data_IF_844704210039
#
_entry.id   IF_844704210039
#
_cell.length_a   1.000
_cell.length_b   1.000
_cell.length_c   1.000
_cell.angle_alpha   90.00
_cell.angle_beta   90.00
_cell.angle_gamma   90.00
#
_symmetry.space_group_name_H-M   'P 1'
#
loop_
_entity.id
_entity.type
_entity.pdbx_description
1 polymer ?
#
# COMPACT_ATOMS: atom_id res chain seq x y z
N UNK A 1 0.10 21.98 19.86
CA UNK A 1 1.18 21.84 19.11
C UNK A 1 1.26 20.58 18.75
N UNK A 2 1.30 19.30 19.48
CA UNK A 2 1.60 17.70 19.35
C UNK A 2 1.15 17.00 18.43
N UNK A 3 0.01 17.14 19.32
CA UNK A 3 -1.50 16.15 18.22
C UNK A 3 -1.53 16.62 17.31
N UNK A 4 -1.80 18.01 16.43
CA UNK A 4 -1.80 18.71 15.08
C UNK A 4 -0.88 17.93 14.10
N UNK A 5 0.55 17.91 14.75
CA UNK A 5 1.91 17.71 14.11
C UNK A 5 1.70 15.99 13.77
N UNK A 6 1.00 15.26 14.76
CA UNK A 6 0.77 13.97 15.06
C UNK A 6 0.29 13.79 14.18
N UNK A 7 -1.33 13.95 13.93
CA UNK A 7 -2.45 13.78 12.50
C UNK A 7 -1.73 14.24 11.12
N UNK A 8 -1.49 15.30 11.12
CA UNK A 8 -0.63 15.60 9.94
C UNK A 8 0.48 14.76 9.46
N UNK A 9 1.41 14.35 10.67
CA UNK A 9 2.28 13.49 10.21
C UNK A 9 1.70 12.08 9.61
N UNK A 10 0.90 11.33 10.39
CA UNK A 10 -0.12 10.12 10.14
C UNK A 10 -0.71 11.19 8.19
N UNK A 11 -1.32 11.86 8.71
CA UNK A 11 -2.05 11.91 7.06
C UNK A 11 -1.03 12.10 6.12
N UNK A 12 -0.09 12.56 5.83
CA UNK A 12 1.32 12.73 4.60
C UNK A 12 1.58 11.30 4.37
N UNK A 13 1.51 10.67 5.54
CA UNK A 13 2.43 9.12 5.62
C UNK A 13 1.01 8.26 4.96
N UNK A 14 -0.09 8.88 4.58
CA UNK A 14 -0.77 7.97 3.79
C UNK A 14 -1.00 7.80 2.27
N UNK A 15 -0.20 9.70 1.93
CA UNK A 15 -0.01 9.73 0.69
C UNK A 15 0.90 8.47 -0.15
N UNK A 16 1.62 8.42 0.28
CA UNK A 16 2.75 7.12 0.80
C UNK A 16 2.29 6.24 0.09
N UNK A 17 1.09 4.87 0.68
CA UNK A 17 0.37 4.34 0.39
C UNK A 17 -0.59 4.35 -0.86
N UNK A 18 -0.21 5.44 -1.35
CA UNK A 18 -1.39 6.14 -2.58
C UNK A 18 -0.33 5.47 -3.97
N UNK A 19 0.70 5.86 -3.52
CA UNK A 19 1.61 5.50 -5.16
C UNK A 19 1.33 4.30 -5.26
N UNK A 20 1.15 3.42 -4.59
CA UNK A 20 0.98 1.56 -4.70
C UNK A 20 -0.49 1.41 -5.60
N UNK A 21 -1.50 2.24 -5.73
CA UNK A 21 -2.55 1.89 -6.49
C UNK A 21 -2.01 1.80 -8.06
N UNK A 22 -1.48 2.80 -8.44
CA UNK A 22 -1.49 2.69 -10.05
C UNK A 22 -0.26 1.19 -10.29
N UNK A 23 0.15 0.72 -9.54
CA UNK A 23 1.39 -0.62 -9.82
C UNK A 23 0.50 -1.46 -10.67
N UNK A 24 -0.45 -2.15 -9.89
CA UNK A 24 -1.19 -3.27 -10.77
C UNK A 24 -1.32 -2.43 -12.26
N UNK A 25 -1.85 -1.60 -12.48
CA UNK A 25 -2.03 -1.22 -13.55
C UNK A 25 -1.09 -0.78 -14.74
N UNK A 26 -0.65 -0.28 -14.19
CA UNK A 26 1.12 0.37 -15.30
C UNK A 26 2.03 -1.15 -14.91
N UNK A 27 2.15 -2.03 -14.40
CA UNK A 27 2.37 -3.17 -14.82
C UNK A 27 1.85 -4.30 -16.04
N UNK A 28 0.55 -3.91 -15.84
CA UNK A 28 -0.46 -4.46 -17.07
C UNK A 28 0.15 -3.67 -18.31
N UNK A 29 0.02 -2.53 -18.50
CA UNK A 29 0.59 -1.46 -19.67
C UNK A 29 1.40 -2.19 -19.75
N UNK A 30 2.59 -2.29 -18.98
CA UNK A 30 4.21 -2.60 -19.51
C UNK A 30 4.06 -3.88 -20.02
N UNK A 31 3.06 -4.50 -19.56
CA UNK A 31 3.53 -6.12 -20.09
C UNK A 31 2.51 -6.08 -21.64
N UNK A 32 2.22 -5.07 -21.88
CA UNK A 32 1.43 -4.95 -23.76
C UNK A 32 2.49 -4.31 -24.04
N UNK A 33 3.63 -3.51 -23.71
CA UNK A 33 4.36 -2.75 -24.19
C UNK A 33 5.32 -3.51 -25.03
N UNK A 34 5.93 -3.82 -26.20
CA UNK A 34 6.86 -4.84 -27.31
C UNK A 34 8.27 -4.15 -26.32
N UNK A 35 8.29 -3.21 -25.77
CA UNK A 35 9.61 -2.47 -24.98
C UNK A 35 9.78 -3.26 -23.63
N UNK A 36 10.55 -4.19 -23.34
CA UNK A 36 10.97 -4.62 -22.12
C UNK A 36 11.82 -2.81 -20.99
N UNK A 37 11.74 -2.31 -21.80
CA UNK A 37 12.87 -0.64 -21.34
C UNK A 37 11.73 -0.44 -19.98
N UNK A 38 10.63 -0.10 -20.46
CA UNK A 38 9.15 0.29 -19.96
C UNK A 38 9.63 -0.43 -18.40
N UNK A 39 9.02 -1.69 -18.48
CA UNK A 39 8.91 -2.71 -17.58
C UNK A 39 10.01 -2.81 -16.64
N UNK A 40 11.32 -3.07 -17.03
CA UNK A 40 12.56 -2.58 -16.40
C UNK A 40 12.58 -1.32 -16.02
N UNK A 41 12.31 -0.18 -16.15
CA UNK A 41 12.12 1.44 -15.52
C UNK A 41 11.12 1.10 -14.65
N UNK A 42 9.70 0.17 -14.39
CA UNK A 42 9.00 0.41 -13.83
C UNK A 42 9.13 -0.42 -12.45
N UNK A 43 9.65 -1.62 -12.56
CA UNK A 43 10.62 -2.64 -11.78
C UNK A 43 11.30 -1.45 -10.53
N UNK A 44 11.68 -0.63 -11.41
CA UNK A 44 13.06 0.00 -10.32
C UNK A 44 12.79 0.73 -9.59
N UNK A 45 11.85 1.75 -10.40
CA UNK A 45 10.97 2.97 -9.59
C UNK A 45 10.06 2.01 -8.57
N UNK A 46 9.45 1.11 -8.83
CA UNK A 46 8.35 0.57 -8.00
C UNK A 46 9.15 -0.14 -6.79
N UNK A 47 10.05 -0.39 -6.56
CA UNK A 47 11.49 -1.31 -5.82
C UNK A 47 10.84 -0.19 -4.75
N UNK A 48 11.59 1.28 -5.12
CA UNK A 48 11.94 2.04 -4.21
C UNK A 48 10.74 2.73 -3.54
N UNK A 49 9.67 2.82 -4.38
CA UNK A 49 8.47 2.74 -3.48
C UNK A 49 8.01 2.18 -2.88
N UNK A 50 8.46 0.73 -2.84
CA UNK A 50 7.49 -0.29 -2.34
C UNK A 50 8.40 -0.07 -0.83
N UNK A 51 9.57 0.03 -0.99
CA UNK A 51 10.31 -0.28 0.69
C UNK A 51 10.33 1.23 1.49
N UNK A 52 9.68 2.51 0.49
CA UNK A 52 9.72 3.83 1.30
C UNK A 52 7.84 3.69 1.95
N UNK A 53 6.89 2.58 1.19
CA UNK A 53 5.83 2.33 1.31
C UNK A 53 5.48 1.60 3.12
N UNK A 54 6.69 0.88 3.21
CA UNK A 54 6.58 -0.37 4.46
C UNK A 54 6.92 0.80 5.38
N UNK A 55 8.16 1.48 5.28
CA UNK A 55 8.81 2.78 6.52
C UNK A 55 7.10 3.57 6.77
N UNK A 56 6.60 3.82 5.76
CA UNK A 56 5.42 4.60 5.76
C UNK A 56 4.33 3.78 6.17
N UNK A 57 4.01 2.62 5.99
CA UNK A 57 2.98 2.26 7.10
C UNK A 57 3.46 1.74 8.52
N UNK A 58 4.67 1.17 8.71
CA UNK A 58 5.36 1.66 10.19
C UNK A 58 4.83 2.60 10.60
N UNK A 59 4.88 3.65 10.24
CA UNK A 59 5.00 5.22 10.94
C UNK A 59 3.26 5.22 10.80
N UNK A 60 2.55 5.04 9.82
CA UNK A 60 0.73 4.76 9.82
C UNK A 60 0.41 4.25 11.17
N UNK A 61 1.25 3.11 11.50
CA UNK A 61 0.83 2.18 12.49
C UNK A 61 1.06 3.35 13.86
N UNK A 62 2.19 3.34 14.04
CA UNK A 62 2.48 4.02 15.14
C UNK A 62 2.27 5.31 15.65
N UNK A 63 2.02 6.38 14.61
CA UNK A 63 1.13 7.50 14.48
C UNK A 63 -0.54 7.31 14.87
N UNK A 64 -1.02 6.27 14.15
CA UNK A 64 -2.32 5.79 14.45
C UNK A 64 -3.19 5.17 15.70
N UNK A 65 -2.07 4.65 15.95
CA UNK A 65 -2.45 3.90 17.72
C UNK A 65 -2.53 5.31 18.52
N UNK A 66 -1.90 5.77 19.00
CA UNK A 66 -2.00 6.96 19.53
C UNK A 66 -3.43 7.85 19.58
N UNK A 67 -3.98 8.07 18.03
CA UNK A 67 -4.82 8.56 17.71
C UNK A 67 -6.50 8.09 18.09
N UNK A 68 -6.63 6.81 18.41
CA UNK A 68 -7.83 5.77 18.80
C UNK A 68 -7.97 6.36 19.76
N UNK A 69 -9.46 6.19 19.67
CA UNK A 69 -10.07 7.21 20.68
C UNK A 69 -11.15 6.17 21.51
N UNK A 70 -11.01 4.72 21.08
CA UNK A 70 -12.34 4.02 20.75
C UNK A 70 -11.42 2.80 20.43
N UNK A 71 -11.31 1.81 21.44
CA UNK A 71 -10.87 0.31 20.77
C UNK A 71 -12.12 -0.17 20.77
N UNK A 72 -12.99 -0.56 21.00
CA UNK A 72 -14.47 -1.03 21.10
C UNK A 72 -15.22 -0.94 20.31
N UNK A 73 -14.76 0.49 19.36
CA UNK A 73 -15.60 0.54 18.06
C UNK A 73 -15.51 -0.42 16.64
N UNK A 74 -16.98 -1.04 16.02
CA UNK A 74 -16.17 -1.62 15.12
C UNK A 74 -15.52 -0.94 13.82
N UNK A 75 -15.73 0.16 14.05
CA UNK A 75 -14.80 0.56 13.03
C UNK A 75 -13.13 1.15 13.34
N UNK A 76 -12.86 1.17 14.59
CA UNK A 76 -11.13 0.66 14.60
C UNK A 76 -10.94 -0.86 14.02
N UNK A 77 -11.75 -1.68 14.73
CA UNK A 77 -11.61 -3.10 14.31
C UNK A 77 -11.25 -3.29 12.70
N UNK A 78 -12.02 -2.45 12.14
CA UNK A 78 -11.92 -2.35 10.57
C UNK A 78 -10.75 -1.64 10.14
N UNK A 79 -10.30 -0.37 11.03
CA UNK A 79 -9.11 0.07 10.02
C UNK A 79 -7.91 -0.69 10.33
N UNK A 80 -8.29 -1.65 11.81
CA UNK A 80 -6.66 -2.54 11.96
C UNK A 80 -6.69 -3.75 11.45
N UNK A 81 -8.17 -4.26 10.90
CA UNK A 81 -8.11 -5.69 9.77
C UNK A 81 -7.41 -4.78 8.57
N UNK A 82 -7.80 -3.85 7.98
CA UNK A 82 -7.01 -3.25 6.62
C UNK A 82 -5.76 -3.01 6.64
N UNK A 83 -5.27 -2.58 7.95
CA UNK A 83 -3.80 -2.42 7.89
C UNK A 83 -3.17 -3.50 8.21
N UNK A 84 -3.43 -4.51 8.53
CA UNK A 84 -2.91 -5.60 8.70
C UNK A 84 -2.76 -6.67 7.16
N UNK A 85 -3.88 -6.36 6.19
CA UNK A 85 -4.30 -6.87 4.94
C UNK A 85 -3.72 -6.07 4.14
N UNK A 86 -3.35 -4.64 4.18
CA UNK A 86 -2.84 -4.04 3.42
C UNK A 86 -1.06 -3.79 3.45
N UNK A 87 -0.33 -4.34 5.18
CA UNK A 87 0.65 -4.67 5.32
C UNK A 87 1.53 -6.27 4.90
N UNK A 88 0.55 -7.22 4.50
CA UNK A 88 0.42 -8.08 4.08
C UNK A 88 0.71 -8.46 2.53
N UNK A 89 0.05 -7.34 1.79
CA UNK A 89 0.06 -7.60 0.31
C UNK A 89 0.79 -6.98 0.02
N UNK A 90 1.43 -5.61 0.87
CA UNK A 90 2.66 -5.16 0.73
C UNK A 90 3.61 -5.81 0.55
N UNK A 91 4.05 -6.86 1.75
CA UNK A 91 5.29 -7.68 1.98
C UNK A 91 5.08 -8.90 0.45
N UNK A 92 3.75 -9.11 0.42
CA UNK A 92 4.13 -10.24 -0.86
C UNK A 92 4.24 -9.60 -2.01
N UNK A 93 3.40 -8.59 -2.32
CA UNK A 93 3.79 -7.34 -3.49
C UNK A 93 5.30 -7.04 -3.89
N UNK A 94 6.38 -6.43 -2.36
CA UNK A 94 7.50 -6.25 -2.70
C UNK A 94 8.09 -7.66 -2.76
N UNK A 95 8.14 -8.85 -2.30
CA UNK A 95 8.98 -9.91 -2.85
C UNK A 95 8.66 -10.44 -4.04
N UNK A 96 7.72 -10.84 -4.12
CA UNK A 96 7.57 -10.91 -5.52
C UNK A 96 8.03 -10.03 -6.87
N UNK A 97 7.74 -8.62 -6.86
CA UNK A 97 8.52 -7.73 -7.78
C UNK A 97 10.26 -7.86 -7.62
N UNK A 98 10.43 -8.03 -6.59
CA UNK A 98 12.27 -8.61 -6.56
C UNK A 98 12.12 -9.73 -7.05
N UNK A 99 11.86 -11.23 -6.93
CA UNK A 99 11.97 -12.48 -7.54
C UNK A 99 12.14 -12.16 -9.12
N UNK A 100 10.48 -11.59 -9.45
CA UNK A 100 10.65 -11.19 -11.16
C UNK A 100 11.91 -11.01 -11.54
N UNK A 101 12.44 -9.31 -10.42
CA UNK A 101 13.61 -8.97 -11.33
C UNK A 101 14.75 -9.65 -11.16
N UNK A 102 14.56 -10.88 -10.75
CA UNK A 102 15.83 -11.78 -10.76
C UNK A 102 15.43 -12.92 -11.68
N UNK A 103 14.21 -12.87 -12.80
CA UNK A 103 14.14 -13.62 -13.44
C UNK A 103 13.45 -15.04 -13.24
N UNK A 104 12.63 -14.67 -12.54
CA UNK A 104 11.71 -15.95 -11.52
C UNK A 104 10.37 -15.46 -12.36
N UNK A 105 9.91 -15.93 -13.35
CA UNK A 105 8.37 -15.45 -14.14
C UNK A 105 6.89 -16.04 -13.30
N UNK A 106 7.61 -17.25 -12.49
CA UNK A 106 6.48 -17.73 -11.49
C UNK A 106 5.80 -17.35 -11.00
N UNK A 107 6.58 -15.76 -10.16
CA UNK A 107 6.15 -15.33 -9.38
C UNK A 107 5.09 -13.77 -9.76
N UNK A 108 5.04 -13.61 -11.03
CA UNK A 108 4.07 -12.67 -12.06
C UNK A 108 2.44 -12.74 -11.46
N UNK A 109 2.23 -14.07 -11.53
CA UNK A 109 0.35 -14.67 -11.03
C UNK A 109 0.53 -14.15 -9.41
N UNK A 110 0.93 -14.19 -8.10
CA UNK A 110 1.22 -13.96 -7.02
C UNK A 110 1.64 -12.05 -7.06
N UNK A 111 2.28 -11.82 -7.94
CA UNK A 111 2.45 -10.51 -8.03
C UNK A 111 1.14 -9.63 -8.15
N UNK A 112 0.69 -10.20 -9.14
CA UNK A 112 -0.62 -9.38 -9.90
C UNK A 112 -1.94 -9.49 -8.81
N UNK A 113 -1.65 -10.58 -8.50
CA UNK A 113 -3.00 -10.40 -6.77
C UNK A 113 -2.53 -10.00 -5.84
N UNK A 114 -1.51 -9.58 -5.44
CA UNK A 114 -0.70 -9.12 -4.25
C UNK A 114 -1.30 -7.19 -4.33
N UNK A 115 -0.71 -7.02 -5.59
CA UNK A 115 -0.48 -5.57 -5.81
C UNK A 115 -2.29 -5.32 -6.42
N UNK A 116 -3.01 -6.01 -6.99
CA UNK A 116 -4.69 -5.56 -6.92
C UNK A 116 -4.96 -5.84 -5.37
N UNK A 117 -5.06 -6.01 -4.76
CA UNK A 117 -5.30 -6.57 -3.25
C UNK A 117 -5.19 -5.54 -2.67
N UNK A 118 -3.47 -5.36 -2.73
CA UNK A 118 -2.94 -4.05 -1.54
C UNK A 118 -3.79 -2.45 -2.49
N UNK A 119 -3.67 -2.60 -4.26
CA UNK A 119 -4.42 -1.47 -4.54
C UNK A 119 -6.03 -1.16 -3.96
N UNK A 120 -6.97 -2.14 -4.05
CA UNK A 120 -8.26 -2.30 -3.33
C UNK A 120 -8.29 -2.34 -1.50
N UNK A 121 -7.50 -2.38 -1.20
CA UNK A 121 -7.50 -2.40 0.74
C UNK A 121 -7.16 -1.10 0.84
N UNK A 122 -6.04 -0.36 -0.07
CA UNK A 122 -5.78 0.94 0.07
C UNK A 122 -6.86 2.43 -0.31
N UNK A 123 -8.18 1.38 -1.40
CA UNK A 123 -8.92 2.08 -1.40
C UNK A 123 -10.24 2.00 -0.55
N UNK A 124 -10.43 0.81 -0.04
CA UNK A 124 -11.39 0.49 0.99
C UNK A 124 -10.76 1.08 2.61
N UNK A 125 -9.58 1.23 2.95
CA UNK A 125 -9.04 1.73 3.98
C UNK A 125 -9.33 3.38 3.84
N UNK A 126 -9.42 4.11 2.19
CA UNK A 126 -9.17 5.44 2.42
C UNK A 126 -11.14 5.86 2.58
N UNK A 127 -12.00 4.62 2.12
CA UNK A 127 -13.72 5.31 2.17
C UNK A 127 -14.34 4.42 3.60
N UNK A 128 -13.16 3.62 4.55
CA UNK A 128 -13.50 3.25 5.64
C UNK A 128 -13.41 4.77 6.55
N UNK A 129 -11.70 5.48 6.20
CA UNK A 129 -11.77 6.12 7.17
C UNK A 129 -12.91 7.59 6.44
N UNK A 130 -13.64 7.67 5.59
CA UNK A 130 -14.17 8.98 5.12
C UNK A 130 -15.33 8.58 5.54
N UNK A 131 -16.01 7.20 5.40
CA UNK A 131 -17.21 6.53 5.94
C UNK A 131 -17.92 7.22 7.55
N UNK A 132 -16.56 7.44 8.51
CA UNK A 132 -16.90 7.86 9.66
C UNK A 132 -17.35 9.82 9.53
N UNK A 133 -17.20 10.25 8.98
CA UNK A 133 -17.60 11.41 8.12
C UNK A 133 -18.91 11.61 8.09
N UNK A 134 -19.66 10.93 7.45
CA UNK A 134 -20.73 10.62 6.74
C UNK A 134 -21.74 10.12 7.85
N UNK A 135 -21.91 9.56 9.16
CA UNK A 135 -22.00 8.94 10.08
C UNK A 135 -22.23 10.10 11.45
#
# INVERSE_FOLDING_TARGET
MSQIVLFATHMFTSIVLFLCIPLPFLYYAARLDDGERFKMRLIKVYRVILVIAHIGLLLLIATGIPLLVEWRSWWTWGVVLLTLVIGASLGITSKSLRLMASGEQEYEKPFRKASLLLAFSIGAMFLLKYSRYLM
#
